data_IF_134355426792
#
_entry.id   IF_134355426792
#
_cell.length_a   1.000
_cell.length_b   1.000
_cell.length_c   1.000
_cell.angle_alpha   90.00
_cell.angle_beta   90.00
_cell.angle_gamma   90.00
#
_symmetry.space_group_name_H-M   'P 1'
#
loop_
_entity.id
_entity.type
_entity.pdbx_description
1 polymer ?
#
# COMPACT_ATOMS: atom_id res chain seq x y z
N UNK A 1 -8.20 17.75 13.08
CA UNK A 1 -7.46 16.38 12.28
C UNK A 1 -6.17 16.84 12.44
N UNK A 2 -5.37 15.88 12.99
CA UNK A 2 -3.41 16.17 12.66
C UNK A 2 -3.41 16.02 11.11
N UNK A 3 -2.28 16.56 10.45
CA UNK A 3 -1.75 16.66 9.30
C UNK A 3 -1.82 15.39 8.56
N UNK A 4 -2.49 14.84 7.80
CA UNK A 4 -2.26 13.08 7.45
C UNK A 4 -0.59 13.29 6.82
N UNK A 5 0.26 13.70 7.00
CA UNK A 5 1.42 13.88 6.65
C UNK A 5 2.23 13.09 8.00
N UNK A 6 2.59 11.55 7.73
CA UNK A 6 3.61 10.65 8.23
C UNK A 6 3.43 10.09 9.59
N UNK A 7 2.64 9.12 9.30
CA UNK A 7 2.45 7.97 10.17
C UNK A 7 4.14 7.34 10.28
N UNK A 8 4.84 7.95 10.30
CA UNK A 8 5.86 7.30 10.08
C UNK A 8 6.19 6.26 11.49
N UNK A 9 6.97 5.32 11.27
CA UNK A 9 6.96 4.31 12.44
C UNK A 9 8.23 4.85 13.09
N UNK A 10 8.86 5.99 13.17
CA UNK A 10 9.38 6.87 13.89
C UNK A 10 8.94 7.45 14.97
N UNK A 11 8.03 8.40 14.29
CA UNK A 11 6.53 9.14 15.12
C UNK A 11 6.13 8.55 16.03
N UNK A 12 5.56 7.28 15.71
CA UNK A 12 4.74 6.80 16.35
C UNK A 12 5.74 5.86 17.37
N UNK A 13 6.81 5.39 17.42
CA UNK A 13 7.91 4.81 18.35
C UNK A 13 8.00 5.49 19.43
N UNK A 14 8.39 7.42 18.74
CA UNK A 14 8.72 8.07 19.78
C UNK A 14 7.47 8.95 20.64
N UNK A 15 6.30 8.67 20.06
CA UNK A 15 5.04 8.81 20.43
C UNK A 15 4.77 7.97 21.72
N UNK A 16 4.87 6.42 21.43
CA UNK A 16 4.92 5.49 22.41
C UNK A 16 5.98 5.76 23.55
N UNK A 17 7.14 6.36 22.80
CA UNK A 17 8.22 6.34 24.48
C UNK A 17 7.78 7.02 24.92
N UNK A 18 7.58 8.49 24.84
CA UNK A 18 7.31 9.45 25.19
C UNK A 18 5.74 9.09 25.86
N UNK A 19 5.21 8.33 26.11
CA UNK A 19 3.61 8.19 26.73
C UNK A 19 4.15 7.81 28.37
N UNK A 20 3.42 8.31 28.35
CA UNK A 20 2.83 7.64 30.24
C UNK A 20 1.80 6.26 30.36
N UNK A 21 0.93 6.52 29.32
CA UNK A 21 -0.01 5.22 29.56
C UNK A 21 0.00 4.70 28.35
N UNK A 22 0.11 3.57 28.22
CA UNK A 22 -0.18 2.73 27.29
C UNK A 22 -1.62 2.59 26.45
N UNK A 23 -2.88 2.80 27.25
CA UNK A 23 -3.69 2.98 27.19
C UNK A 23 -4.49 4.60 26.42
N UNK A 24 -3.84 5.51 26.54
CA UNK A 24 -3.73 6.68 25.93
C UNK A 24 -3.35 6.70 24.43
N UNK A 25 -2.12 6.13 24.79
CA UNK A 25 -1.59 5.66 23.20
C UNK A 25 -2.20 4.91 22.01
N UNK A 26 -2.90 4.08 22.40
CA UNK A 26 -3.49 2.97 22.01
C UNK A 26 -5.11 4.03 21.40
N UNK A 27 -5.40 4.52 22.20
CA UNK A 27 -6.69 5.85 21.93
C UNK A 27 -6.58 6.88 21.04
N UNK A 28 -5.67 7.45 21.63
CA UNK A 28 -5.11 8.50 20.66
C UNK A 28 -4.69 7.63 19.28
N UNK A 29 -4.44 6.61 18.75
CA UNK A 29 -4.06 6.18 18.08
C UNK A 29 -4.83 5.35 17.27
N UNK A 30 -6.03 4.97 17.85
CA UNK A 30 -6.96 3.91 17.42
C UNK A 30 -7.39 3.59 15.72
N UNK A 31 -7.16 4.47 14.74
CA UNK A 31 -7.21 4.76 13.75
C UNK A 31 -6.39 3.34 13.12
N UNK A 32 -4.78 3.86 13.42
CA UNK A 32 -3.69 3.08 12.83
C UNK A 32 -3.94 1.43 13.37
N UNK A 33 -4.83 1.12 14.34
CA UNK A 33 -5.24 -0.38 14.50
C UNK A 33 -6.45 -0.73 14.28
N UNK A 34 -7.13 0.36 13.28
CA UNK A 34 -8.17 -0.45 12.20
C UNK A 34 -7.92 -1.13 11.86
N UNK A 35 -8.72 -2.53 11.37
CA UNK A 35 -8.67 -3.86 10.43
C UNK A 35 -8.63 -3.31 9.04
N UNK A 36 -9.70 -1.47 9.30
CA UNK A 36 -10.16 -1.57 7.46
C UNK A 36 -9.16 -0.41 7.18
N UNK A 37 -7.92 -0.24 8.01
CA UNK A 37 -6.87 1.31 7.53
C UNK A 37 -6.32 1.08 6.28
N UNK A 38 -6.10 -0.22 6.02
CA UNK A 38 -5.63 -0.35 4.20
C UNK A 38 -6.64 0.33 3.30
N UNK A 39 -7.93 -0.38 3.63
CA UNK A 39 -8.82 -0.54 2.80
C UNK A 39 -9.44 0.98 2.70
N UNK A 40 -9.42 1.92 3.80
CA UNK A 40 -9.59 3.15 3.96
C UNK A 40 -8.99 3.86 3.12
N UNK A 41 -7.53 3.57 3.19
CA UNK A 41 -6.29 4.60 2.44
C UNK A 41 -6.52 3.88 1.25
N UNK A 42 -6.71 2.82 0.23
CA UNK A 42 -6.76 2.33 -1.10
C UNK A 42 -7.86 3.20 -1.52
N UNK A 43 -9.51 3.55 -0.93
CA UNK A 43 -10.50 4.24 -1.12
C UNK A 43 -9.91 5.93 -1.67
N UNK A 44 -9.20 6.45 -0.44
CA UNK A 44 -8.67 7.90 -0.45
C UNK A 44 -7.71 8.09 -1.82
N UNK A 45 -6.29 7.17 -2.43
CA UNK A 45 -6.07 7.38 -3.23
C UNK A 45 -6.60 6.78 -4.97
N UNK A 46 -7.82 6.02 -4.56
CA UNK A 46 -8.77 6.02 -5.52
C UNK A 46 -9.64 6.92 -6.36
N UNK A 47 -9.54 7.39 -5.10
CA UNK A 47 -10.67 8.73 -5.02
C UNK A 47 -10.22 10.19 -5.67
N UNK A 48 -8.81 10.38 -5.02
CA UNK A 48 -7.86 11.44 -5.25
C UNK A 48 -7.39 11.19 -6.69
N UNK A 49 -6.87 10.16 -7.17
CA UNK A 49 -6.38 10.19 -8.38
C UNK A 49 -7.46 9.50 -9.59
N UNK A 50 -8.90 9.61 -9.12
CA UNK A 50 -9.94 9.70 -10.29
C UNK A 50 -10.05 8.10 -10.74
N UNK A 51 -9.49 7.13 -10.24
CA UNK A 51 -9.31 5.81 -10.81
C UNK A 51 -11.19 5.35 -10.71
N UNK A 52 -10.60 4.76 -12.07
CA UNK A 52 -12.34 4.06 -12.13
C UNK A 52 -11.87 2.27 -11.67
N UNK A 53 -12.93 1.58 -11.10
CA UNK A 53 -13.26 0.46 -10.43
C UNK A 53 -13.08 -0.39 -11.69
N UNK A 54 -13.24 -0.14 -12.77
CA UNK A 54 -12.90 -0.94 -13.78
C UNK A 54 -11.68 -0.79 -14.62
N UNK A 55 -10.87 0.46 -14.50
CA UNK A 55 -9.26 0.52 -14.67
C UNK A 55 -8.67 -0.43 -13.52
N UNK A 56 -8.94 -0.07 -12.40
CA UNK A 56 -8.30 -0.84 -11.29
C UNK A 56 -8.61 -2.40 -11.33
N UNK A 57 -9.41 -3.02 -11.76
CA UNK A 57 -9.84 -4.45 -11.98
C UNK A 57 -8.54 -5.12 -13.19
N UNK A 58 -8.53 -3.84 -14.24
CA UNK A 58 -7.90 -4.16 -15.11
C UNK A 58 -6.27 -4.25 -14.92
N UNK A 59 -5.64 -3.12 -14.28
CA UNK A 59 -4.03 -2.55 -13.78
C UNK A 59 -3.99 -3.53 -12.99
N UNK A 60 -4.82 -3.94 -11.51
CA UNK A 60 -4.51 -5.28 -11.15
C UNK A 60 -4.58 -6.79 -11.33
N UNK A 61 -4.93 -7.00 -12.70
CA UNK A 61 -5.19 -8.74 -13.31
C UNK A 61 -5.93 -9.84 -12.28
N UNK A 62 -7.23 -8.70 -11.27
CA UNK A 62 -7.44 -9.38 -10.12
C UNK A 62 -9.01 -9.43 -10.27
N UNK A 63 -10.01 -10.15 -10.72
CA UNK A 63 -11.43 -10.37 -10.55
C UNK A 63 -11.78 -9.26 -10.16
N UNK A 64 -12.81 -9.22 -10.79
CA UNK A 64 -13.86 -7.53 -10.10
C UNK A 64 -14.58 -8.24 -9.03
N UNK A 65 -14.91 -9.35 -8.53
CA UNK A 65 -15.97 -9.89 -7.36
C UNK A 65 -14.16 -9.72 -6.16
N UNK A 66 -13.13 -10.19 -6.73
CA UNK A 66 -11.78 -9.62 -5.12
C UNK A 66 -11.80 -8.41 -4.95
N UNK A 67 -11.61 -7.59 -6.24
CA UNK A 67 -11.56 -6.16 -5.98
C UNK A 67 -12.57 -5.74 -5.04
N UNK A 68 -14.06 -5.95 -5.71
CA UNK A 68 -14.71 -4.72 -4.93
C UNK A 68 -14.83 -5.87 -3.08
N UNK A 69 -15.07 -6.87 -3.04
CA UNK A 69 -14.64 -7.41 -1.30
C UNK A 69 -13.59 -6.65 -0.86
N UNK A 70 -12.55 -6.47 -1.32
CA UNK A 70 -11.45 -5.71 -0.63
C UNK A 70 -12.04 -4.34 -0.70
N UNK A 71 -12.86 -3.24 -1.49
CA UNK A 71 -13.51 -2.28 -1.39
C UNK A 71 -14.31 -2.54 -0.22
N UNK A 72 -14.95 -3.04 -0.64
CA UNK A 72 -16.10 -3.42 0.58
C UNK A 72 -15.68 -3.54 2.21
N UNK A 73 -14.28 -3.94 2.59
CA UNK A 73 -13.76 -3.62 3.68
C UNK A 73 -14.45 -5.92 4.54
N UNK A 74 -14.91 -6.14 3.33
CA UNK A 74 -15.15 -7.90 3.80
C UNK A 74 -13.76 -8.79 4.03
N UNK A 75 -12.54 -8.39 3.16
CA UNK A 75 -11.65 -9.32 3.25
C UNK A 75 -10.53 -8.18 3.81
N UNK A 76 -9.49 -9.17 4.40
CA UNK A 76 -8.26 -8.83 5.27
C UNK A 76 -7.71 -8.00 3.55
N UNK A 77 -6.40 -7.65 4.22
CA UNK A 77 -5.61 -7.16 2.83
C UNK A 77 -4.75 -8.44 2.25
N UNK A 78 -4.98 -8.04 0.62
CA UNK A 78 -4.34 -9.11 -0.30
C UNK A 78 -2.83 -9.52 -0.09
N UNK A 79 -2.39 -10.28 -0.49
CA UNK A 79 -0.80 -10.87 -0.48
C UNK A 79 -0.16 -9.36 -0.44
N UNK A 80 1.37 -9.70 -0.15
CA UNK A 80 2.21 -8.33 -0.45
C UNK A 80 2.23 -7.66 -1.89
N UNK A 81 2.57 -8.66 -2.89
CA UNK A 81 2.38 -8.82 -4.09
C UNK A 81 1.27 -7.53 -5.26
N UNK A 82 0.21 -8.64 -4.56
CA UNK A 82 -1.18 -7.54 -4.58
C UNK A 82 -1.52 -6.12 -4.13
N UNK A 83 -0.99 -5.63 -3.20
CA UNK A 83 -0.71 -4.61 -2.52
C UNK A 83 -0.18 -4.11 -3.51
N UNK A 84 1.40 -4.33 -3.89
CA UNK A 84 2.09 -3.30 -4.58
C UNK A 84 1.09 -3.17 -6.10
N UNK A 85 0.41 -4.32 -6.71
CA UNK A 85 -0.02 -4.26 -7.77
C UNK A 85 -1.14 -3.42 -8.01
N UNK A 86 -1.68 -3.48 -6.55
CA UNK A 86 -2.99 -2.00 -6.45
C UNK A 86 -2.08 -0.98 -6.31
N UNK A 87 -1.24 -0.35 -5.57
CA UNK A 87 -0.36 0.46 -5.26
C UNK A 87 0.28 1.38 -6.89
N UNK A 88 0.42 0.51 -7.97
CA UNK A 88 0.48 0.88 -9.31
C UNK A 88 -0.46 1.55 -9.47
N UNK A 89 -1.63 0.16 -9.72
CA UNK A 89 -3.07 0.74 -10.33
C UNK A 89 -3.72 1.76 -10.02
N UNK A 90 -3.72 1.99 -8.46
CA UNK A 90 -4.19 3.70 -8.39
C UNK A 90 -2.89 4.44 -8.83
N UNK A 91 -1.80 4.65 -9.31
CA UNK A 91 -0.77 5.75 -9.70
C UNK A 91 -0.10 5.89 -8.14
N UNK A 92 0.16 5.48 -7.24
CA UNK A 92 0.47 6.02 -5.59
C UNK A 92 1.77 6.21 -5.79
N UNK A 93 2.63 7.15 -5.40
CA UNK A 93 3.77 7.29 -4.95
C UNK A 93 4.54 6.37 -4.19
N UNK A 94 5.99 6.90 -4.07
CA UNK A 94 6.71 5.58 -3.22
C UNK A 94 5.90 5.73 -1.49
N UNK A 95 5.64 7.23 -1.36
CA UNK A 95 5.39 7.37 0.06
C UNK A 95 3.77 6.55 0.41
N UNK A 96 3.14 6.52 -0.32
CA UNK A 96 1.67 6.37 -0.65
C UNK A 96 1.88 4.20 -0.91
N UNK A 97 2.63 4.57 -1.28
CA UNK A 97 2.91 2.74 -1.70
C UNK A 97 3.62 1.90 -0.12
N UNK A 98 4.28 2.68 0.36
CA UNK A 98 5.46 2.26 1.49
C UNK A 98 4.09 2.19 2.86
N UNK A 99 2.82 3.11 2.78
CA UNK A 99 1.68 3.26 3.81
C UNK A 99 0.85 1.89 3.31
N UNK A 100 0.35 1.71 2.02
CA UNK A 100 -0.17 0.86 1.50
C UNK A 100 0.38 -0.93 2.15
N UNK A 101 1.55 -0.80 2.05
CA UNK A 101 2.05 -2.34 2.65
C UNK A 101 2.47 -2.18 4.02
N UNK A 102 2.77 -0.97 4.81
CA UNK A 102 2.96 -1.29 6.32
C UNK A 102 1.19 -1.41 6.45
N UNK A 103 -0.06 -0.65 6.30
CA UNK A 103 -1.28 -0.96 6.15
C UNK A 103 -1.88 -2.31 6.20
N UNK A 104 -1.44 -3.16 5.41
CA UNK A 104 -1.41 -4.24 5.28
C UNK A 104 -0.33 -4.98 6.24
N UNK A 105 0.40 -5.05 6.73
CA UNK A 105 1.27 -5.64 8.09
C UNK A 105 2.17 -5.95 7.04
N UNK A 106 2.69 -5.63 5.97
CA UNK A 106 3.79 -6.01 4.89
C UNK A 106 5.06 -5.00 5.27
N UNK A 107 6.15 -5.81 5.16
CA UNK A 107 7.51 -4.53 5.44
C UNK A 107 7.72 -3.72 3.89
N UNK A 108 8.02 -2.43 4.23
CA UNK A 108 8.17 -1.28 3.20
C UNK A 108 9.32 -2.32 2.07
N UNK A 109 8.81 -1.47 0.81
CA UNK A 109 10.15 -1.98 -0.34
C UNK A 109 12.14 -1.04 0.23
N UNK A 110 12.63 -2.37 0.44
CA UNK A 110 13.94 -2.21 0.21
C UNK A 110 14.70 -2.10 -0.98
N UNK A 111 15.67 -1.16 -1.16
CA UNK A 111 16.55 -0.73 -2.37
C UNK A 111 17.62 -1.63 -2.18
N UNK A 112 17.71 -2.18 -1.20
CA UNK A 112 18.77 -3.29 -0.36
C UNK A 112 18.41 -5.08 -1.37
N UNK A 113 16.97 -4.83 -2.08
CA UNK A 113 15.99 -6.23 -2.35
C UNK A 113 16.45 -5.63 -3.55
N UNK A 114 16.84 -6.68 -4.66
CA UNK A 114 17.11 -6.61 -6.40
C UNK A 114 15.62 -6.15 -6.51
N UNK A 115 14.60 -7.25 -6.47
CA UNK A 115 13.32 -7.36 -6.40
C UNK A 115 12.37 -6.00 -6.52
N UNK A 116 12.69 -5.65 -4.90
CA UNK A 116 12.27 -4.05 -4.27
C UNK A 116 12.86 -2.55 -5.11
N UNK A 117 13.84 -2.66 -5.46
CA UNK A 117 14.29 -2.04 -6.36
C UNK A 117 14.11 -1.46 -7.81
N UNK A 118 13.82 -2.72 -8.16
CA UNK A 118 12.83 -2.80 -9.50
C UNK A 118 11.60 -2.12 -9.13
N UNK A 119 10.92 -2.80 -8.14
CA UNK A 119 9.30 -2.06 -7.98
C UNK A 119 9.37 -0.41 -7.88
N UNK A 120 10.42 0.05 -6.43
CA UNK A 120 10.64 1.47 -6.46
C UNK A 120 10.72 1.99 -8.01
N UNK A 121 11.62 1.83 -8.89
CA UNK A 121 11.89 2.47 -9.67
C UNK A 121 10.84 2.62 -10.57
N UNK A 122 9.78 1.17 -10.83
CA UNK A 122 8.65 0.68 -11.74
C UNK A 122 7.88 2.20 -11.36
N UNK A 123 7.19 2.35 -9.93
CA UNK A 123 6.66 3.54 -9.12
C UNK A 123 7.09 4.81 -9.26
N UNK A 124 8.21 5.00 -9.33
CA UNK A 124 9.13 6.19 -9.65
C UNK A 124 8.81 7.08 -11.24
N UNK A 125 9.04 6.09 -11.88
CA UNK A 125 8.73 5.98 -13.13
C UNK A 125 7.15 5.93 -13.81
N UNK A 126 6.06 5.45 -12.71
CA UNK A 126 4.68 5.45 -13.51
C UNK A 126 4.83 4.81 -14.23
N UNK A 127 5.46 3.03 -14.23
CA UNK A 127 5.35 1.82 -14.89
C UNK A 127 3.98 1.78 -14.89
N UNK A 128 3.37 0.69 -16.21
CA UNK A 128 2.11 -0.41 -16.24
C UNK A 128 2.94 -1.17 -15.51
N UNK A 129 1.79 -2.17 -14.55
CA UNK A 129 2.00 -3.68 -13.95
C UNK A 129 2.56 -4.38 -15.49
N UNK A 130 1.96 -4.12 -16.41
CA UNK A 130 2.79 -5.54 -18.01
C UNK A 130 4.04 -4.94 -17.71
N UNK A 131 4.56 -3.48 -18.15
CA UNK A 131 5.76 -2.96 -18.02
C UNK A 131 6.93 -3.01 -17.14
N UNK A 132 6.50 -3.42 -15.71
CA UNK A 132 7.02 -4.10 -14.37
C UNK A 132 7.05 -5.42 -14.62
N UNK A 133 6.19 -6.20 -15.22
CA UNK A 133 6.68 -7.39 -15.01
C UNK A 133 6.96 -8.18 -16.32
N UNK A 134 7.70 -6.93 -17.54
CA UNK A 134 8.63 -7.04 -18.15
C UNK A 134 10.03 -6.84 -17.72
N UNK A 135 10.29 -5.97 -16.98
CA UNK A 135 10.97 -5.58 -16.08
C UNK A 135 11.55 -6.51 -15.28
N UNK A 136 11.10 -7.26 -13.82
CA UNK A 136 10.99 -8.08 -13.55
C UNK A 136 11.27 -9.71 -14.11
N UNK A 137 10.83 -10.03 -15.28
CA UNK A 137 11.27 -10.70 -16.50
C UNK A 137 12.58 -10.76 -16.70
N UNK A 138 12.52 -9.63 -17.12
CA UNK A 138 14.26 -9.48 -18.01
C UNK A 138 15.51 -9.62 -16.67
N UNK A 139 15.11 -9.06 -15.41
CA UNK A 139 16.13 -8.84 -14.37
C UNK A 139 16.47 -10.42 -14.16
N UNK A 140 15.26 -11.36 -14.38
CA UNK A 140 15.34 -12.68 -13.67
C UNK A 140 14.88 -12.77 -12.28
N UNK A 141 13.80 -12.16 -11.47
CA UNK A 141 13.44 -11.54 -11.05
C UNK A 141 11.80 -12.31 -10.68
N UNK A 142 11.41 -12.84 -9.48
CA UNK A 142 9.87 -13.12 -8.93
C UNK A 142 9.17 -12.19 -9.57
N UNK A 143 7.68 -12.75 -10.77
CA UNK A 143 7.37 -11.91 -10.83
C UNK A 143 6.11 -11.81 -9.60
N UNK A 144 5.25 -10.80 -9.92
CA UNK A 144 3.94 -10.29 -9.12
C UNK A 144 2.80 -11.06 -8.81
N UNK A 145 2.79 -11.87 -8.23
CA UNK A 145 0.81 -12.93 -8.26
C UNK A 145 0.22 -12.37 -7.24
#
# INVERSE_FOLDING_TARGET
>A
MKNREEIRTTFLLQELKESKSIYSYLQNNYEIFSEQIFTEYLKQLIDRNNIPKTELVLQTGLSKSYVYAILSGERRPPSRNRVILMALAVKATLEETQNLLVYSEYNPLSPKVQRDAAIIFAIEQQLSSFQLTELLFDLNLEPLE
#
